data_IF_458225223583
#
_entry.id   IF_458225223583
#
_cell.length_a   1.000
_cell.length_b   1.000
_cell.length_c   1.000
_cell.angle_alpha   90.00
_cell.angle_beta   90.00
_cell.angle_gamma   90.00
#
_symmetry.space_group_name_H-M   'P 1'
#
loop_
_entity.id
_entity.type
_entity.pdbx_description
1 polymer ?
#
# COMPACT_ATOMS: atom_id res chain seq x y z
N UNK A 1 5.19 -2.81 -15.45
CA UNK A 1 5.81 -2.58 -14.05
C UNK A 1 6.19 -0.88 -13.63
N UNK A 2 6.04 -0.51 -12.78
CA UNK A 2 5.93 0.89 -11.84
C UNK A 2 6.44 0.65 -10.73
N UNK A 3 7.31 1.84 -10.31
CA UNK A 3 7.44 1.93 -8.66
C UNK A 3 6.71 3.13 -7.96
N UNK A 4 6.47 3.01 -6.79
CA UNK A 4 5.73 3.63 -6.46
C UNK A 4 6.05 4.09 -4.83
N UNK A 5 6.04 4.88 -4.03
CA UNK A 5 6.32 5.04 -2.26
C UNK A 5 5.14 4.70 -1.53
N UNK A 6 5.32 3.51 -1.02
CA UNK A 6 4.19 3.01 0.43
C UNK A 6 5.17 3.79 1.78
N UNK A 7 4.16 4.35 2.58
CA UNK A 7 5.02 4.51 4.21
C UNK A 7 3.99 3.83 5.00
N UNK A 8 4.57 2.55 5.85
CA UNK A 8 4.27 1.82 6.76
C UNK A 8 3.81 2.79 7.83
N UNK A 9 2.93 2.98 8.38
CA UNK A 9 2.18 3.27 9.92
C UNK A 9 2.50 2.91 10.94
N UNK A 10 3.30 3.48 12.12
CA UNK A 10 3.37 2.27 13.92
C UNK A 10 4.81 1.51 13.62
N UNK A 11 5.61 2.35 12.81
CA UNK A 11 7.02 1.88 12.59
C UNK A 11 7.94 2.84 12.91
N UNK A 12 8.99 3.02 12.92
CA UNK A 12 10.14 4.15 13.10
C UNK A 12 10.33 4.34 11.57
N UNK A 13 10.44 5.80 11.44
CA UNK A 13 10.54 6.70 10.15
C UNK A 13 11.71 6.35 9.24
N UNK A 14 12.28 5.62 9.83
CA UNK A 14 14.04 4.44 8.88
C UNK A 14 13.16 3.85 8.11
N UNK A 15 11.96 2.73 8.94
CA UNK A 15 11.50 1.65 7.92
C UNK A 15 10.34 1.80 7.76
N UNK A 16 10.25 3.30 7.57
CA UNK A 16 8.46 3.45 7.35
C UNK A 16 8.47 3.47 5.79
N UNK A 17 9.27 3.92 4.87
CA UNK A 17 9.56 4.17 3.54
C UNK A 17 9.67 3.19 2.13
N UNK A 18 9.28 2.76 1.67
CA UNK A 18 9.54 1.71 0.57
C UNK A 18 9.30 2.33 -0.37
N UNK A 19 10.18 1.96 -1.69
CA UNK A 19 9.77 2.19 -3.47
C UNK A 19 9.37 0.73 -3.52
N UNK A 20 8.32 0.15 -3.95
CA UNK A 20 7.80 -1.08 -4.37
C UNK A 20 7.48 -0.97 -6.12
N UNK A 21 7.95 -1.62 -6.66
CA UNK A 21 7.45 -2.17 -8.26
C UNK A 21 6.15 -3.14 -8.24
N UNK A 22 5.02 -2.22 -8.62
CA UNK A 22 3.62 -3.00 -8.90
C UNK A 22 3.31 -2.52 -10.30
N UNK A 23 2.11 -3.29 -11.03
CA UNK A 23 1.75 -3.13 -12.02
C UNK A 23 0.68 -2.39 -11.88
N UNK A 24 0.20 -1.25 -12.25
CA UNK A 24 -0.68 0.15 -12.16
C UNK A 24 -2.21 -0.85 -12.58
N UNK A 25 -1.71 -1.73 -13.39
CA UNK A 25 -3.34 -2.54 -14.18
C UNK A 25 -3.79 -3.46 -13.66
N UNK A 26 -3.12 -3.82 -11.91
CA UNK A 26 -3.73 -4.35 -10.82
C UNK A 26 -4.76 -4.12 -10.23
N UNK A 27 -5.70 -4.61 -9.50
CA UNK A 27 -6.39 -4.00 -8.01
C UNK A 27 -6.11 -3.84 -7.36
N UNK A 28 -6.65 -2.77 -6.51
CA UNK A 28 -5.60 -2.49 -4.77
C UNK A 28 -5.36 -3.61 -4.63
N UNK A 29 -6.34 -4.81 -4.38
CA UNK A 29 -6.63 -6.07 -2.94
C UNK A 29 -5.18 -7.06 -3.89
N UNK A 30 -4.72 -6.91 -5.30
CA UNK A 30 -3.77 -7.57 -5.60
C UNK A 30 -2.53 -6.83 -4.99
N UNK A 31 -2.41 -5.24 -5.30
CA UNK A 31 -1.34 -4.98 -4.90
C UNK A 31 -0.77 -4.67 -3.41
N UNK A 32 -1.86 -4.45 -2.62
CA UNK A 32 -1.62 -4.84 -1.23
C UNK A 32 -1.60 -6.31 -0.95
N UNK A 33 -1.09 -7.04 -1.70
CA UNK A 33 -0.52 -8.76 -1.30
C UNK A 33 0.77 -8.56 -1.55
N UNK A 34 1.47 -7.84 -2.36
CA UNK A 34 3.01 -7.04 -2.99
C UNK A 34 3.23 -6.52 -1.96
N UNK A 35 2.75 -5.23 -1.49
CA UNK A 35 3.12 -4.30 0.00
C UNK A 35 3.32 -5.17 0.82
N UNK A 36 2.44 -6.32 1.43
CA UNK A 36 2.66 -7.26 2.79
C UNK A 36 3.81 -7.83 2.47
N UNK A 37 4.12 -8.75 1.80
CA UNK A 37 5.63 -9.32 0.76
C UNK A 37 7.19 -8.24 1.08
N UNK A 38 6.30 -7.35 0.41
CA UNK A 38 7.44 -5.98 0.86
C UNK A 38 8.21 -5.66 1.93
N UNK A 39 7.40 -5.72 2.68
CA UNK A 39 7.26 -5.67 4.20
C UNK A 39 7.04 -5.92 5.45
N UNK A 40 7.68 -7.87 4.81
CA UNK A 40 7.29 -9.02 5.64
C UNK A 40 5.99 -8.27 6.77
N UNK A 41 4.93 -8.26 6.15
CA UNK A 41 3.83 -8.28 7.32
C UNK A 41 3.67 -9.65 7.74
N UNK A 42 2.96 -9.81 8.72
CA UNK A 42 2.39 -11.20 9.20
C UNK A 42 1.04 -11.16 7.74
N UNK A 43 0.48 -12.49 7.21
CA UNK A 43 -0.41 -12.97 6.60
C UNK A 43 -1.94 -12.39 7.08
N UNK A 44 -2.27 -12.65 8.51
CA UNK A 44 -3.15 -12.26 9.56
C UNK A 44 -3.38 -10.98 9.51
N UNK A 45 -2.49 -10.25 9.16
CA UNK A 45 -2.88 -8.44 9.04
C UNK A 45 -3.88 -7.78 8.29
N UNK A 46 -4.87 -7.25 8.13
CA UNK A 46 -5.51 -6.92 7.34
C UNK A 46 -5.27 -5.42 6.86
N UNK A 47 -4.53 -5.19 5.80
CA UNK A 47 -4.34 -4.16 5.09
C UNK A 47 -5.19 -3.04 4.47
N UNK A 48 -4.69 -1.30 4.72
CA UNK A 48 -5.66 -0.46 4.18
C UNK A 48 -4.87 0.46 3.49
N UNK A 49 -4.75 1.03 2.38
CA UNK A 49 -4.19 1.64 1.67
C UNK A 49 -4.85 3.12 1.81
N UNK A 50 -4.23 4.17 2.12
CA UNK A 50 -4.93 5.29 2.21
C UNK A 50 -4.73 6.06 1.40
N UNK A 51 -4.98 7.16 0.96
CA UNK A 51 -4.85 7.91 -0.39
C UNK A 51 -5.25 9.51 -0.35
N UNK A 52 -4.72 10.22 0.34
CA UNK A 52 -5.37 11.35 0.42
C UNK A 52 -6.52 11.63 1.18
N UNK A 53 -6.25 10.90 2.46
CA UNK A 53 -6.94 10.84 3.80
C UNK A 53 -8.32 9.96 3.02
N UNK A 54 -8.40 8.70 2.12
CA UNK A 54 -9.20 7.88 1.80
C UNK A 54 -9.11 6.86 1.99
N UNK A 55 -9.77 5.88 2.34
CA UNK A 55 -9.34 4.37 2.24
C UNK A 55 -9.47 4.20 0.36
N UNK A 56 -8.56 3.48 0.07
CA UNK A 56 -8.74 2.87 -1.49
C UNK A 56 -9.28 1.49 -1.52
N UNK A 57 -10.38 1.05 -2.36
CA UNK A 57 -11.35 0.55 -2.20
C UNK A 57 -10.98 -1.32 -2.91
N UNK A 58 -10.64 -2.18 -3.11
CA UNK A 58 -9.75 -3.32 -3.03
C UNK A 58 -10.01 -3.64 -4.55
N UNK A 59 -11.70 -3.56 -5.01
CA UNK A 59 -11.77 -3.97 -6.48
C UNK A 59 -11.32 -2.71 -7.46
N UNK A 60 -10.79 -1.60 -7.28
CA UNK A 60 -10.56 -0.50 -7.92
C UNK A 60 -9.15 -1.15 -8.21
N UNK A 61 -9.09 -0.33 -9.69
CA UNK A 61 -7.94 -0.51 -10.28
C UNK A 61 -6.55 0.91 -9.68
N UNK A 62 -5.48 0.41 -9.92
CA UNK A 62 -4.78 1.58 -9.17
C UNK A 62 -4.38 2.16 -10.06
N UNK A 63 -4.24 1.78 -11.35
CA UNK A 63 -4.00 3.24 -12.17
C UNK A 63 -5.14 4.14 -12.20
N UNK A 64 -6.49 3.64 -12.13
CA UNK A 64 -7.78 4.91 -11.58
C UNK A 64 -7.94 5.76 -10.33
N UNK A 65 -6.63 5.69 -9.60
CA UNK A 65 -6.30 6.74 -8.21
C UNK A 65 -5.84 7.67 -8.56
N UNK A 66 -5.26 7.58 -9.51
CA UNK A 66 -4.21 8.95 -9.83
C UNK A 66 -3.47 9.18 -9.34
N UNK A 67 -2.74 8.39 -8.62
CA UNK A 67 -1.11 9.00 -7.75
C UNK A 67 -0.27 8.78 -9.17
N UNK A 68 0.34 10.04 -8.63
CA UNK A 68 1.86 9.99 -9.56
C UNK A 68 3.35 9.36 -8.71
N UNK A 69 3.45 8.91 -9.13
CA UNK A 69 4.71 7.69 -8.78
C UNK A 69 6.28 8.47 -8.28
N UNK A 70 6.30 10.00 -8.75
CA UNK A 70 7.42 10.64 -8.57
C UNK A 70 6.98 11.28 -7.41
N UNK A 71 6.18 11.59 -6.84
CA UNK A 71 5.40 12.84 -5.54
C UNK A 71 5.14 11.85 -4.77
N UNK A 72 3.53 11.34 -5.15
CA UNK A 72 2.69 10.84 -4.16
C UNK A 72 3.44 9.83 -2.76
N UNK A 73 2.57 9.52 -1.90
CA UNK A 73 3.14 8.77 -0.97
C UNK A 73 1.62 8.03 -0.75
N UNK A 74 1.59 6.93 -0.88
CA UNK A 74 0.73 5.96 -0.79
C UNK A 74 0.98 5.55 1.33
N UNK A 75 0.25 5.74 1.83
CA UNK A 75 -0.14 5.14 3.42
C UNK A 75 -0.46 4.02 4.05
N UNK A 76 0.09 3.13 3.99
CA UNK A 76 -0.09 1.70 4.66
C UNK A 76 -0.35 1.43 5.79
N UNK A 77 -1.44 1.34 5.81
CA UNK A 77 -1.84 0.72 7.49
C UNK A 77 -2.45 -0.64 7.61
N UNK A 78 -1.88 -1.49 8.61
CA UNK A 78 -1.98 -2.67 8.81
C UNK A 78 -2.46 -3.25 10.32
N UNK A 79 -3.51 -3.81 10.26
CA UNK A 79 -4.32 -3.93 11.53
C UNK A 79 -4.55 -5.33 11.63
N UNK A 80 -4.67 -6.11 13.03
CA UNK A 80 -5.02 -7.42 13.11
C UNK A 80 -6.71 -6.79 13.54
N UNK A 81 -7.32 -8.28 12.58
CA UNK A 81 -8.20 -8.48 12.64
C UNK A 81 -8.59 -8.87 14.35
N UNK A 82 -9.88 -8.18 15.00
CA UNK A 82 -9.82 -8.40 16.09
C UNK A 82 -9.65 -10.15 16.61
N UNK A 83 -8.81 -9.94 17.84
CA UNK A 83 -9.43 -11.03 18.57
C UNK A 83 -10.73 -11.09 19.50
#
# INVERSE_FOLDING_TARGET
>A
MVQYRFRLTGVPPDQAIKLIEVDPNQTIAEIKKTVQKEYKLNPILAIQFIFKGKVLPDNLKFAKVGINPKKDVITVMATQAGG
#
